data_IF_500144834979
#
_entry.id   IF_500144834979
#
_cell.length_a   1.000
_cell.length_b   1.000
_cell.length_c   1.000
_cell.angle_alpha   90.00
_cell.angle_beta   90.00
_cell.angle_gamma   90.00
#
_symmetry.space_group_name_H-M   'P 1'
#
loop_
_entity.id
_entity.type
_entity.pdbx_description
1 polymer ?
#
# COMPACT_ATOMS: atom_id res chain seq x y z
N UNK A 1 44.29 4.99 -9.46
CA UNK A 1 43.60 3.60 -10.25
C UNK A 1 43.12 3.08 -9.18
N UNK A 2 42.59 3.89 -7.96
CA UNK A 2 41.85 3.60 -6.49
C UNK A 2 40.53 3.86 -6.50
N UNK A 3 39.30 4.46 -7.50
CA UNK A 3 38.00 4.82 -7.20
C UNK A 3 36.86 3.59 -7.62
N UNK A 4 37.67 2.56 -8.29
CA UNK A 4 36.27 1.74 -8.92
C UNK A 4 35.91 0.52 -8.04
N UNK A 5 36.73 -0.07 -6.64
CA UNK A 5 36.59 -0.60 -5.62
C UNK A 5 35.29 -0.71 -4.68
N UNK A 6 35.40 0.64 -4.84
CA UNK A 6 34.29 1.02 -3.27
C UNK A 6 32.77 1.26 -4.13
N UNK A 7 32.81 1.48 -5.44
CA UNK A 7 31.30 1.48 -5.88
C UNK A 7 30.67 0.27 -5.88
N UNK A 8 30.86 -0.69 -6.73
CA UNK A 8 30.86 -2.25 -6.37
C UNK A 8 30.18 -2.84 -5.13
N UNK A 9 31.22 -2.30 -3.79
CA UNK A 9 30.76 -3.25 -2.45
C UNK A 9 29.69 -2.37 -1.88
N UNK A 10 29.44 -1.27 -2.82
CA UNK A 10 27.68 -0.13 -2.02
C UNK A 10 26.55 -0.71 -2.79
N UNK A 11 26.61 -1.28 -4.18
CA UNK A 11 25.62 -1.54 -4.75
C UNK A 11 25.64 -3.42 -4.08
N UNK A 12 26.43 -3.82 -4.46
CA UNK A 12 26.34 -5.60 -3.29
C UNK A 12 25.32 -5.06 -2.24
N UNK A 13 25.96 -4.19 -1.66
CA UNK A 13 25.00 -3.94 0.12
C UNK A 13 23.81 -3.64 -0.14
N UNK A 14 23.58 -2.62 -1.03
CA UNK A 14 22.33 -2.43 -1.14
C UNK A 14 20.67 -3.44 -2.25
N UNK A 15 21.89 -4.03 -2.77
CA UNK A 15 20.89 -5.23 -3.48
C UNK A 15 20.67 -6.69 -2.34
N UNK A 16 21.64 -6.58 -1.35
CA UNK A 16 21.39 -7.63 0.27
C UNK A 16 20.23 -7.12 1.08
N UNK A 17 20.11 -5.91 1.14
CA UNK A 17 19.25 -5.12 1.72
C UNK A 17 17.58 -5.15 1.25
N UNK A 18 17.97 -4.84 -0.11
CA UNK A 18 16.22 -5.00 -1.00
C UNK A 18 16.01 -6.43 -1.28
N UNK A 19 16.81 -7.30 -1.44
CA UNK A 19 16.69 -8.75 -1.44
C UNK A 19 15.88 -9.11 0.05
N UNK A 20 16.43 -9.24 1.18
CA UNK A 20 15.73 -9.15 2.24
C UNK A 20 14.59 -8.41 2.84
N UNK A 21 14.50 -7.41 2.58
CA UNK A 21 12.86 -6.64 2.86
C UNK A 21 12.07 -6.82 1.86
N UNK A 22 12.10 -7.01 0.68
CA UNK A 22 11.29 -7.87 -0.55
C UNK A 22 10.91 -9.18 -0.02
N UNK A 23 11.80 -10.47 0.27
CA UNK A 23 11.41 -11.13 1.15
C UNK A 23 10.68 -11.18 2.65
N UNK A 24 10.97 -10.31 3.16
CA UNK A 24 10.72 -10.30 4.15
C UNK A 24 8.77 -9.86 4.08
N UNK A 25 8.89 -8.92 2.65
CA UNK A 25 7.01 -8.39 2.67
C UNK A 25 6.89 -10.10 2.21
N UNK A 26 7.03 -10.36 1.15
CA UNK A 26 6.40 -11.23 0.80
C UNK A 26 6.09 -12.43 1.95
N UNK A 27 7.17 -12.71 2.95
CA UNK A 27 7.06 -14.23 4.29
C UNK A 27 5.72 -13.03 4.99
N UNK A 28 5.61 -12.40 5.08
CA UNK A 28 4.44 -11.47 5.44
C UNK A 28 3.06 -11.74 4.46
N UNK A 29 3.09 -11.26 3.60
CA UNK A 29 1.90 -11.74 2.60
C UNK A 29 1.16 -13.19 2.60
N UNK A 30 2.47 -14.20 2.40
CA UNK A 30 2.34 -15.71 1.98
C UNK A 30 2.08 -15.90 3.76
N UNK A 31 2.34 -15.58 5.15
CA UNK A 31 1.93 -15.62 6.30
C UNK A 31 0.39 -15.07 6.07
N UNK A 32 0.41 -13.88 5.84
CA UNK A 32 -1.04 -13.34 5.89
C UNK A 32 -2.18 -14.14 5.19
N UNK A 33 -1.58 -15.39 4.34
CA UNK A 33 -2.83 -15.86 3.21
C UNK A 33 -3.08 -17.47 4.39
N UNK A 34 -2.20 -17.61 4.55
CA UNK A 34 -2.49 -19.07 5.61
C UNK A 34 -2.82 -19.03 6.87
N UNK A 35 -2.70 -17.31 7.18
CA UNK A 35 -3.19 -17.23 9.47
C UNK A 35 -4.55 -17.50 9.02
N UNK A 36 -5.48 -17.53 8.14
CA UNK A 36 -6.67 -17.91 8.72
C UNK A 36 -6.77 -19.32 8.82
N UNK A 37 -5.88 -20.32 8.35
CA UNK A 37 -6.17 -21.81 8.11
C UNK A 37 -5.53 -22.38 9.14
N UNK A 38 -4.47 -21.61 9.95
CA UNK A 38 -3.87 -21.82 11.20
C UNK A 38 -4.70 -21.66 12.72
N UNK A 39 -5.79 -21.03 11.84
CA UNK A 39 -7.10 -20.88 13.44
C UNK A 39 -7.44 -22.08 13.89
N UNK A 40 -7.43 -22.69 15.19
CA UNK A 40 -7.75 -23.50 15.31
C UNK A 40 -9.81 -24.06 15.78
N UNK A 41 -9.79 -22.47 15.66
CA UNK A 41 -11.46 -22.63 16.21
C UNK A 41 -11.99 -21.44 15.49
N UNK A 42 -13.28 -21.14 15.45
CA UNK A 42 -13.88 -20.26 14.71
C UNK A 42 -13.50 -18.95 15.19
N UNK A 43 -13.03 -17.56 14.79
CA UNK A 43 -13.28 -16.50 15.43
C UNK A 43 -14.09 -15.77 15.78
N UNK A 44 -15.27 -16.12 15.53
CA UNK A 44 -16.73 -15.36 15.80
C UNK A 44 -17.57 -16.33 16.69
N UNK A 45 -17.05 -17.46 16.76
CA UNK A 45 -17.55 -18.40 17.94
C UNK A 45 -17.96 -17.95 19.52
N UNK A 46 -18.92 -17.80 20.36
CA UNK A 46 -19.53 -17.33 21.39
C UNK A 46 -19.33 -18.32 22.39
N UNK A 47 -18.82 -18.05 22.87
CA UNK A 47 -18.58 -19.33 24.53
C UNK A 47 -18.52 -18.44 25.57
N UNK A 48 -19.65 -18.46 26.28
CA UNK A 48 -20.16 -18.00 27.44
C UNK A 48 -19.49 -18.87 28.67
N UNK A 49 -19.12 -19.64 28.44
CA UNK A 49 -18.10 -20.70 29.48
C UNK A 49 -16.74 -20.41 29.63
N UNK A 50 -16.22 -19.44 28.62
CA UNK A 50 -15.16 -19.32 28.21
C UNK A 50 -14.67 -17.87 28.51
N UNK A 51 -15.61 -17.55 28.61
CA UNK A 51 -15.54 -15.63 29.32
C UNK A 51 -14.31 -15.46 29.87
N UNK A 52 -13.44 -14.35 29.40
CA UNK A 52 -12.00 -14.35 30.12
C UNK A 52 -11.40 -15.19 30.36
N UNK A 53 -11.31 -16.45 29.73
CA UNK A 53 -10.70 -17.51 30.10
C UNK A 53 -9.26 -17.39 30.16
N UNK A 54 -8.23 -17.70 30.67
CA UNK A 54 -6.41 -17.31 30.44
C UNK A 54 -5.93 -18.42 29.70
N UNK A 55 -4.88 -17.62 29.21
CA UNK A 55 -4.26 -18.72 28.09
C UNK A 55 -3.69 -20.02 28.39
N UNK A 56 -3.82 -20.46 27.73
CA UNK A 56 -3.68 -22.19 27.68
C UNK A 56 -3.78 -23.20 26.48
N UNK A 57 -3.54 -24.33 27.01
CA UNK A 57 -3.01 -25.70 25.78
C UNK A 57 -3.92 -25.25 24.64
N UNK A 58 -5.06 -24.98 24.77
CA UNK A 58 -6.47 -25.25 23.59
C UNK A 58 -6.24 -23.49 23.22
N UNK A 59 -6.21 -22.88 23.94
CA UNK A 59 -6.52 -21.17 23.45
C UNK A 59 -4.92 -20.71 24.00
N UNK A 60 -4.01 -20.32 22.93
CA UNK A 60 -2.99 -19.62 23.41
C UNK A 60 -2.92 -18.20 24.22
N UNK A 61 -3.84 -17.70 23.82
CA UNK A 61 -3.94 -16.02 23.62
C UNK A 61 -5.01 -16.08 25.07
N UNK A 62 -5.65 -16.97 25.28
CA UNK A 62 -7.10 -17.19 26.01
C UNK A 62 -8.16 -16.52 25.13
N UNK A 63 -8.93 -16.10 25.86
CA UNK A 63 -10.65 -15.80 25.17
C UNK A 63 -10.78 -14.30 25.52
N UNK A 64 -11.48 -13.86 24.94
CA UNK A 64 -12.05 -12.50 25.26
C UNK A 64 -13.45 -12.10 25.98
N UNK A 65 -13.69 -11.00 26.25
CA UNK A 65 -14.87 -10.71 27.13
C UNK A 65 -16.40 -11.65 27.03
N UNK A 66 -16.22 -12.26 25.13
CA UNK A 66 -17.60 -13.03 25.27
C UNK A 66 -17.12 -14.43 24.66
N UNK A 67 -15.82 -14.70 25.09
CA UNK A 67 -15.38 -15.91 25.43
C UNK A 67 -15.11 -16.43 23.89
N UNK A 68 -14.61 -15.83 22.58
CA UNK A 68 -14.44 -15.69 21.71
C UNK A 68 -12.35 -16.19 21.83
N UNK A 69 -11.56 -16.72 21.03
CA UNK A 69 -10.65 -17.16 21.07
C UNK A 69 -10.17 -16.30 20.14
N UNK A 70 -8.90 -15.22 21.66
CA UNK A 70 -8.49 -14.38 20.84
C UNK A 70 -7.02 -14.35 19.55
N UNK A 71 -6.70 -15.69 19.69
CA UNK A 71 -5.22 -15.88 19.06
C UNK A 71 -6.23 -16.26 17.38
N UNK A 72 -7.52 -17.27 16.80
CA UNK A 72 -7.95 -17.33 15.68
C UNK A 72 -8.27 -15.72 15.31
N UNK A 73 -8.75 -14.49 16.19
CA UNK A 73 -9.46 -13.67 16.28
C UNK A 73 -7.76 -12.94 14.98
N UNK A 74 -6.78 -12.63 15.80
CA UNK A 74 -5.69 -11.73 15.21
C UNK A 74 -5.16 -12.33 14.11
N UNK A 75 -5.03 -14.12 14.00
CA UNK A 75 -5.05 -14.35 12.42
C UNK A 75 -5.69 -14.08 11.44
N UNK A 76 -7.05 -13.87 11.65
CA UNK A 76 -8.26 -13.49 10.83
C UNK A 76 -8.00 -11.89 10.61
N UNK A 77 -8.25 -11.16 11.27
CA UNK A 77 -8.04 -9.39 11.11
C UNK A 77 -6.67 -9.53 11.15
N UNK A 78 -5.37 -9.87 11.60
CA UNK A 78 -4.43 -9.87 10.04
C UNK A 78 -4.38 -10.07 8.87
N UNK A 79 -4.51 -11.30 8.68
CA UNK A 79 -5.13 -11.40 7.36
C UNK A 79 -6.20 -10.26 6.29
N UNK A 80 -7.06 -9.87 6.91
CA UNK A 80 -8.34 -9.17 6.40
C UNK A 80 -7.30 -7.73 5.97
N UNK A 81 -6.55 -7.43 7.25
CA UNK A 81 -6.12 -6.32 7.44
C UNK A 81 -4.86 -5.62 6.50
N UNK A 82 -4.36 -7.03 5.91
CA UNK A 82 -2.87 -6.95 4.99
C UNK A 82 -3.42 -7.38 3.47
N UNK A 83 -4.57 -7.73 3.12
CA UNK A 83 -5.38 -7.74 2.54
C UNK A 83 -6.14 -6.56 1.77
N UNK A 84 -6.11 -6.35 2.38
CA UNK A 84 -7.21 -4.47 2.86
C UNK A 84 -5.76 -3.82 1.82
N UNK A 85 -4.91 -3.53 2.77
CA UNK A 85 -3.51 -2.71 2.43
C UNK A 85 -3.29 -2.74 1.05
N UNK A 86 -2.89 -4.32 0.74
CA UNK A 86 -2.57 -3.93 -0.55
C UNK A 86 -3.32 -3.64 -1.52
N UNK A 87 -4.71 -4.06 -1.56
CA UNK A 87 -5.63 -3.40 -2.54
C UNK A 87 -5.54 -2.26 -2.49
N UNK A 88 -5.95 -1.32 -1.61
CA UNK A 88 -5.66 -0.22 -1.47
C UNK A 88 -4.19 0.71 -2.29
N UNK A 89 -2.95 -0.15 -1.56
CA UNK A 89 -1.67 0.36 -2.89
C UNK A 89 -1.65 0.35 -4.24
N UNK A 90 -1.92 -1.00 -4.94
CA UNK A 90 -2.57 -1.37 -5.90
C UNK A 90 -3.27 -0.78 -6.53
N UNK A 91 -4.76 -0.19 -6.31
CA UNK A 91 -5.15 0.42 -6.48
C UNK A 91 -5.22 2.10 -6.89
N UNK A 92 -4.55 2.71 -5.89
CA UNK A 92 -4.14 3.86 -5.70
C UNK A 92 -2.73 3.83 -6.81
N UNK A 93 -1.72 2.88 -6.65
CA UNK A 93 -0.96 3.44 -7.25
C UNK A 93 -1.36 2.89 -9.26
N UNK A 94 -2.29 1.96 -9.88
CA UNK A 94 -2.55 2.21 -10.69
C UNK A 94 -3.28 3.49 -11.27
N UNK A 95 -4.31 3.72 -10.50
CA UNK A 95 -5.20 4.50 -11.03
C UNK A 95 -4.18 6.12 -11.21
N UNK A 96 -3.06 6.22 -9.84
CA UNK A 96 -2.24 7.58 -9.62
C UNK A 96 -1.37 7.57 -11.04
N UNK A 97 -0.75 6.40 -11.04
CA UNK A 97 0.60 6.42 -12.40
C UNK A 97 -0.51 6.65 -13.54
N UNK A 98 -1.25 6.05 -13.48
CA UNK A 98 -1.83 6.29 -15.44
C UNK A 98 -2.48 7.97 -15.29
N UNK A 99 -3.14 8.19 -14.66
CA UNK A 99 -3.50 9.51 -14.58
C UNK A 99 -2.00 10.94 -14.40
N UNK A 100 -1.24 10.38 -13.78
CA UNK A 100 -0.17 10.80 -13.73
C UNK A 100 1.20 11.13 -14.97
N UNK A 101 0.96 9.76 -15.44
CA UNK A 101 1.45 9.10 -17.09
C UNK A 101 0.70 10.06 -17.83
N UNK A 102 -0.04 10.36 -18.07
CA UNK A 102 -1.04 11.19 -18.85
C UNK A 102 -0.97 12.53 -18.80
N UNK A 103 -0.92 12.58 -17.29
CA UNK A 103 0.10 14.21 -17.12
C UNK A 103 0.82 14.47 -17.43
N UNK A 104 1.44 14.46 -17.35
CA UNK A 104 2.91 14.77 -17.51
C UNK A 104 3.68 14.49 -19.51
N UNK A 105 2.51 13.59 -19.40
CA UNK A 105 2.45 13.56 -21.39
C UNK A 105 2.44 14.31 -21.93
N UNK A 106 0.72 14.61 -21.67
CA UNK A 106 0.03 15.93 -22.59
C UNK A 106 0.66 17.13 -22.39
N UNK A 107 0.88 17.40 -20.75
CA UNK A 107 0.97 18.71 -20.91
C UNK A 107 -0.01 19.96 -20.51
N UNK A 108 0.67 20.61 -20.59
CA UNK A 108 -0.49 21.95 -20.77
C UNK A 108 -1.41 22.06 -19.88
N UNK A 109 -2.82 22.34 -20.09
CA UNK A 109 -4.13 22.93 -19.27
C UNK A 109 -4.11 21.27 -18.71
N UNK A 110 -4.35 20.50 -19.28
CA UNK A 110 -4.91 19.19 -18.30
C UNK A 110 -4.22 18.91 -17.24
N UNK A 111 -2.44 19.05 -17.06
CA UNK A 111 -1.81 19.30 -16.41
C UNK A 111 -2.03 19.90 -15.55
N UNK A 112 -2.28 20.97 -15.26
CA UNK A 112 -2.23 22.12 -14.59
C UNK A 112 -3.40 21.63 -13.63
N UNK A 113 -4.70 21.60 -14.21
CA UNK A 113 -6.31 21.52 -13.87
C UNK A 113 -5.92 20.04 -12.94
N UNK A 114 -5.46 18.83 -13.57
CA UNK A 114 -5.58 17.85 -12.84
C UNK A 114 -4.18 17.77 -11.28
N UNK A 115 -3.12 18.39 -11.60
CA UNK A 115 -2.11 18.88 -10.75
C UNK A 115 -2.48 19.55 -9.48
N UNK A 116 -3.74 20.71 -9.85
CA UNK A 116 -4.16 21.57 -9.30
C UNK A 116 -5.43 20.70 -8.26
N UNK A 117 -6.28 19.88 -8.91
CA UNK A 117 -6.54 18.91 -8.06
C UNK A 117 -5.63 18.34 -7.04
N UNK A 118 -4.58 17.54 -7.19
CA UNK A 118 -3.94 16.96 -6.81
C UNK A 118 -3.62 17.67 -5.30
N UNK A 119 -2.80 19.14 -5.49
CA UNK A 119 -2.92 19.81 -4.28
C UNK A 119 -3.91 19.95 -3.67
N UNK A 120 -5.01 20.22 -4.14
CA UNK A 120 -6.05 20.63 -3.13
C UNK A 120 -6.44 19.34 -2.21
N UNK A 121 -6.41 17.99 -2.58
CA UNK A 121 -6.30 17.29 -2.09
C UNK A 121 -5.18 16.97 -0.91
N UNK A 122 -3.59 16.74 -1.40
CA UNK A 122 -2.82 16.92 -0.47
C UNK A 122 -2.81 18.15 0.46
N UNK A 123 -3.56 19.17 0.18
CA UNK A 123 -3.40 20.45 1.37
C UNK A 123 -4.37 19.55 2.50
N UNK A 124 -4.73 18.85 2.50
CA UNK A 124 -5.25 18.27 3.91
C UNK A 124 -4.43 16.94 4.31
N UNK A 125 -4.33 17.41 5.64
CA UNK A 125 -3.32 15.93 6.26
C UNK A 125 -4.17 14.21 5.54
N UNK A 126 -3.76 13.80 5.26
CA UNK A 126 -3.74 12.23 4.27
C UNK A 126 -4.68 11.46 5.13
N UNK A 127 -4.17 11.69 6.17
CA UNK A 127 -5.08 10.57 7.58
C UNK A 127 -6.48 11.21 7.79
N UNK A 128 -6.65 12.46 8.08
CA UNK A 128 -7.69 13.04 8.55
C UNK A 128 -8.70 13.03 7.02
N UNK A 129 -8.09 13.21 6.20
CA UNK A 129 -9.08 13.31 5.19
C UNK A 129 -9.66 11.81 4.69
N UNK A 130 -9.01 11.04 4.86
CA UNK A 130 -9.21 9.50 4.39
C UNK A 130 -10.18 8.96 5.84
N UNK A 131 -10.45 9.65 7.22
CA UNK A 131 -11.08 8.79 7.89
C UNK A 131 -12.39 9.62 7.69
N UNK A 132 -12.53 11.22 7.50
CA UNK A 132 -13.38 11.85 7.23
C UNK A 132 -14.48 11.49 6.00
N UNK A 133 -13.91 11.22 4.26
CA UNK A 133 -14.41 10.23 3.84
C UNK A 133 -15.28 8.86 4.19
N UNK A 134 -14.34 8.05 4.97
CA UNK A 134 -14.44 7.18 5.24
C UNK A 134 -15.72 7.20 6.58
N UNK A 135 -16.23 7.86 7.36
CA UNK A 135 -17.16 8.34 8.12
C UNK A 135 -18.57 8.78 7.60
N UNK A 136 -17.99 9.64 6.04
CA UNK A 136 -18.96 9.84 5.30
C UNK A 136 -20.19 8.72 4.62
N UNK A 137 -19.25 7.63 4.08
CA UNK A 137 -19.38 6.56 3.03
C UNK A 137 -20.28 5.54 4.48
N UNK A 138 -20.10 5.69 5.48
CA UNK A 138 -20.47 4.84 6.86
C UNK A 138 -19.40 3.56 7.28
N UNK A 139 -19.84 3.11 7.78
CA UNK A 139 -18.98 1.82 8.54
C UNK A 139 -18.34 0.45 7.25
N UNK A 140 -17.54 0.00 7.46
CA UNK A 140 -17.28 -1.08 6.88
C UNK A 140 -16.13 -1.20 6.48
N UNK A 141 -15.24 -2.04 6.23
CA UNK A 141 -14.04 -2.36 5.40
C UNK A 141 -13.56 -2.11 3.73
N UNK A 142 -14.59 -2.02 3.18
CA UNK A 142 -15.07 -1.77 1.62
C UNK A 142 -14.93 -0.16 1.71
N UNK A 143 -15.70 0.30 2.54
CA UNK A 143 -15.75 2.30 2.57
C UNK A 143 -14.53 2.52 3.33
N UNK A 144 -13.98 2.13 3.80
CA UNK A 144 -12.43 2.46 4.54
C UNK A 144 -11.30 2.01 3.19
N UNK A 145 -11.42 1.37 2.22
CA UNK A 145 -10.64 0.90 1.21
C UNK A 145 -11.34 1.95 0.45
N UNK A 146 -12.19 2.33 -0.08
CA UNK A 146 -12.70 3.60 -1.23
C UNK A 146 -12.41 4.59 -0.76
N UNK A 147 -11.96 5.21 0.37
CA UNK A 147 -11.66 6.82 1.23
C UNK A 147 -10.26 6.37 0.99
N UNK A 148 -9.51 5.30 1.34
CA UNK A 148 -7.80 5.36 0.84
C UNK A 148 -7.54 5.49 0.08
N UNK A 149 -7.95 4.53 -0.84
CA UNK A 149 -7.81 4.80 -2.82
C UNK A 149 -8.27 6.60 -2.80
N UNK A 150 -8.69 7.07 -2.73
CA UNK A 150 -9.75 8.47 -3.23
C UNK A 150 -8.49 9.17 -2.57
N UNK A 151 -7.84 9.18 -1.47
CA UNK A 151 -6.95 9.86 -0.93
C UNK A 151 -5.61 9.44 -1.42
N UNK A 152 -5.47 8.38 -1.55
CA UNK A 152 -3.98 7.67 -1.93
C UNK A 152 -3.20 7.75 -3.17
N UNK A 153 -3.92 7.70 -4.27
CA UNK A 153 -4.10 7.84 -5.91
C UNK A 153 -3.02 9.10 -5.88
N UNK A 154 -2.97 10.12 -5.26
CA UNK A 154 -2.55 11.43 -5.69
C UNK A 154 -1.05 11.75 -5.31
N UNK A 155 -0.42 10.81 -4.43
CA UNK A 155 1.03 10.61 -4.28
C UNK A 155 1.57 9.94 -5.70
N UNK A 156 1.02 9.01 -5.82
CA UNK A 156 1.65 8.01 -7.02
C UNK A 156 1.38 9.07 -8.50
N UNK A 157 0.03 9.61 -8.72
CA UNK A 157 0.11 10.72 -9.83
C UNK A 157 1.42 11.68 -10.21
N UNK A 158 1.53 12.62 -8.75
CA UNK A 158 2.82 13.73 -8.53
C UNK A 158 4.00 12.59 -9.26
N UNK A 159 4.48 11.46 -8.50
CA UNK A 159 5.21 10.81 -8.83
C UNK A 159 5.60 10.41 -10.30
N UNK A 160 4.76 9.94 -11.06
CA UNK A 160 4.47 9.22 -12.43
C UNK A 160 4.80 10.29 -13.27
N UNK A 161 4.07 11.69 -13.04
CA UNK A 161 3.78 12.94 -13.64
C UNK A 161 5.65 13.75 -13.84
N UNK A 162 5.97 13.51 -12.23
CA UNK A 162 7.65 14.04 -12.32
C UNK A 162 8.29 12.75 -13.05
N UNK A 163 8.32 11.98 -13.10
CA UNK A 163 9.17 10.72 -13.63
C UNK A 163 8.97 11.29 -15.36
N UNK A 164 7.66 10.76 -15.72
CA UNK A 164 7.27 10.94 -17.32
C UNK A 164 8.21 12.51 -17.39
N UNK A 165 8.24 14.17 -17.14
CA UNK A 165 8.77 14.56 -17.29
C UNK A 165 10.04 15.14 -17.31
N UNK A 166 11.02 14.23 -16.14
CA UNK A 166 12.38 13.63 -16.05
C UNK A 166 12.98 13.11 -17.05
N UNK A 167 12.23 12.14 -18.04
CA UNK A 167 12.14 11.25 -19.10
C UNK A 167 12.25 12.27 -20.23
N UNK A 168 11.30 13.15 -20.55
CA UNK A 168 11.13 14.08 -21.36
C UNK A 168 12.21 14.84 -21.85
N UNK A 169 13.26 15.29 -20.75
CA UNK A 169 14.19 15.79 -20.69
C UNK A 169 15.73 15.13 -21.30
N UNK A 170 15.51 13.93 -21.17
CA UNK A 170 16.81 13.11 -21.34
C UNK A 170 16.88 13.05 -22.89
N UNK A 171 18.47 13.69 -23.51
CA UNK A 171 19.01 13.54 -24.59
C UNK A 171 18.60 12.44 -25.47
N UNK A 172 18.63 11.33 -25.05
CA UNK A 172 17.57 10.23 -25.88
C UNK A 172 16.59 10.21 -26.62
N UNK A 173 15.83 11.10 -25.79
CA UNK A 173 14.21 11.37 -26.05
C UNK A 173 14.10 12.62 -27.00
N UNK A 174 15.20 13.78 -26.43
CA UNK A 174 15.34 14.58 -27.35
C UNK A 174 16.03 14.42 -29.02
N UNK A 175 16.82 13.45 -29.28
CA UNK A 175 17.58 13.08 -30.07
C UNK A 175 16.41 12.15 -31.51
N UNK A 176 15.27 11.64 -30.57
CA UNK A 176 14.62 10.86 -31.47
C UNK A 176 13.22 11.34 -31.83
N UNK A 177 12.87 12.45 -31.45
CA UNK A 177 11.59 13.28 -31.85
C UNK A 177 12.89 14.43 -32.59
N UNK A 178 14.35 15.14 -32.36
CA UNK A 178 14.77 15.72 -33.68
C UNK A 178 14.76 14.87 -35.12
N UNK A 179 15.08 13.37 -34.87
CA UNK A 179 15.09 12.47 -35.74
C UNK A 179 13.32 12.12 -36.32
N UNK A 180 12.80 12.98 -36.05
CA UNK A 180 10.97 13.18 -36.51
C UNK A 180 10.09 11.69 -36.05
N UNK A 181 10.69 10.49 -34.67
CA UNK A 181 10.27 9.96 -33.87
C UNK A 181 9.54 10.42 -32.93
N UNK A 182 8.14 10.30 -32.88
CA UNK A 182 7.12 10.78 -32.30
C UNK A 182 6.26 9.85 -30.77
#
# INVERSE_FOLDING_TARGET
MGEKTGRTGKLARSDKRFLFWSVAVLALLIFSLLAPHLASHDPYEINLSLVTAPPGSEYWMGNDYVGRCIFCRLLHGAARSIFAAVLVVMLSFVIGTLIGTVCGYAGGRIDIIVMRLVDAVQAFPNLIFSISVAAMLGSGLKNCIIAMVITGWTQYARLARTKVLDIKKKTYVRAARVSGMS
#
